data_IF_619431112248
#
_entry.id   IF_619431112248
#
_cell.length_a   1.000
_cell.length_b   1.000
_cell.length_c   1.000
_cell.angle_alpha   90.00
_cell.angle_beta   90.00
_cell.angle_gamma   90.00
#
_symmetry.space_group_name_H-M   'P 1'
#
loop_
_entity.id
_entity.type
_entity.pdbx_description
1 polymer ?
#
# COMPACT_ATOMS: atom_id res chain seq x y z
N UNK A 1 3.52 20.16 22.34
CA UNK A 1 4.46 19.26 23.45
C UNK A 1 4.52 17.88 22.96
N UNK A 2 3.74 16.95 23.25
CA UNK A 2 3.62 15.86 23.04
C UNK A 2 4.49 15.04 22.04
N UNK A 3 4.08 15.63 20.68
CA UNK A 3 4.64 15.37 19.09
C UNK A 3 6.50 15.54 18.90
N UNK A 4 6.41 16.89 19.86
CA UNK A 4 8.03 17.60 19.51
C UNK A 4 9.10 16.56 20.69
N UNK A 5 8.07 15.87 21.66
CA UNK A 5 9.22 15.37 22.89
C UNK A 5 9.03 13.77 21.52
N UNK A 6 8.12 12.91 21.53
CA UNK A 6 7.91 11.70 20.41
C UNK A 6 9.29 11.97 19.99
N UNK A 7 9.16 12.83 18.72
CA UNK A 7 10.17 13.30 17.62
C UNK A 7 11.29 13.24 18.30
N UNK A 8 11.78 14.41 19.14
CA UNK A 8 12.70 14.51 19.66
C UNK A 8 14.19 13.02 20.10
N UNK A 9 12.82 12.25 20.88
CA UNK A 9 13.04 10.78 20.64
C UNK A 9 13.42 9.74 19.62
N UNK A 10 12.39 10.28 18.72
CA UNK A 10 12.86 9.46 17.44
C UNK A 10 13.87 9.44 16.70
N UNK A 11 14.42 11.13 16.57
CA UNK A 11 16.01 11.71 16.25
C UNK A 11 16.71 11.35 16.80
N UNK A 12 16.93 11.02 18.54
CA UNK A 12 18.21 10.54 18.99
C UNK A 12 17.65 9.03 18.86
N UNK A 13 17.32 8.18 18.28
CA UNK A 13 17.50 7.04 18.47
C UNK A 13 17.88 6.75 16.96
N UNK A 14 17.23 7.66 16.02
CA UNK A 14 18.24 7.68 14.61
C UNK A 14 19.75 7.88 14.49
N UNK A 15 19.85 9.03 15.25
CA UNK A 15 20.88 9.59 15.30
C UNK A 15 22.21 8.48 16.17
N UNK A 16 21.87 8.19 16.78
CA UNK A 16 22.77 6.80 17.74
C UNK A 16 23.01 5.66 16.60
N UNK A 17 21.78 4.85 15.85
CA UNK A 17 21.81 3.90 15.26
C UNK A 17 22.42 4.51 14.00
N UNK A 18 22.65 5.70 13.46
CA UNK A 18 23.69 6.50 12.31
C UNK A 18 25.56 5.97 13.14
N UNK A 19 25.56 6.88 14.68
CA UNK A 19 26.77 6.80 14.67
C UNK A 19 26.86 5.36 15.17
N UNK A 20 26.66 4.52 15.68
CA UNK A 20 26.82 3.07 15.67
C UNK A 20 27.18 2.15 14.67
N UNK A 21 26.28 2.51 13.72
CA UNK A 21 26.66 1.58 11.86
C UNK A 21 28.43 2.09 11.43
N UNK A 22 28.56 0.74 11.39
CA UNK A 22 29.94 0.49 10.83
C UNK A 22 30.12 1.29 9.09
N UNK A 23 29.21 1.24 8.40
CA UNK A 23 29.18 1.71 7.42
C UNK A 23 27.73 2.41 6.95
N UNK A 24 28.30 3.89 7.15
CA UNK A 24 27.11 5.28 6.83
C UNK A 24 26.05 4.77 5.77
N UNK A 25 27.29 4.72 4.16
CA UNK A 25 26.05 4.76 3.34
C UNK A 25 25.43 3.94 3.22
N UNK A 26 25.59 2.59 3.32
CA UNK A 26 24.73 1.10 3.50
C UNK A 26 23.57 1.33 5.02
N UNK A 27 23.82 2.18 5.75
CA UNK A 27 22.55 2.44 6.86
C UNK A 27 21.28 3.07 5.76
N UNK A 28 21.90 4.83 5.65
CA UNK A 28 20.86 5.36 4.98
C UNK A 28 20.14 4.35 3.80
N UNK A 29 20.86 3.68 2.51
CA UNK A 29 20.13 2.75 1.83
C UNK A 29 19.29 1.68 2.40
N UNK A 30 19.00 1.13 3.72
CA UNK A 30 18.58 0.32 4.14
C UNK A 30 17.29 0.86 4.30
N UNK A 31 16.33 0.30 3.89
CA UNK A 31 14.64 0.40 3.66
C UNK A 31 13.95 0.73 5.15
N UNK A 32 14.22 0.05 5.79
CA UNK A 32 13.50 0.49 7.44
C UNK A 32 14.41 1.70 7.54
N UNK A 33 15.44 2.40 7.56
CA UNK A 33 16.08 3.32 7.53
C UNK A 33 15.77 4.73 6.98
N UNK A 34 15.17 4.39 5.96
CA UNK A 34 14.91 5.34 4.79
C UNK A 34 12.83 5.69 5.77
N UNK A 35 12.59 4.76 6.13
CA UNK A 35 11.31 4.72 6.96
C UNK A 35 11.41 5.49 8.02
N UNK A 36 12.46 5.50 8.73
CA UNK A 36 12.46 6.51 10.15
C UNK A 36 13.20 7.84 9.46
N UNK A 37 13.68 7.76 8.69
CA UNK A 37 14.05 9.50 8.10
C UNK A 37 12.81 10.06 7.84
N UNK A 38 12.11 9.54 6.89
CA UNK A 38 10.66 9.60 6.49
C UNK A 38 9.71 9.92 7.12
N UNK A 39 9.92 9.21 8.56
CA UNK A 39 8.92 9.35 9.62
C UNK A 39 9.43 10.92 10.42
N UNK A 40 10.52 11.29 10.06
CA UNK A 40 10.85 12.40 11.35
C UNK A 40 10.72 14.15 10.49
N UNK A 41 11.10 13.65 9.27
CA UNK A 41 10.51 14.92 8.38
C UNK A 41 9.72 15.66 8.43
N UNK A 42 8.35 15.58 7.77
CA UNK A 42 7.56 16.39 8.30
C UNK A 42 7.66 17.47 9.42
N UNK A 43 8.13 16.88 10.64
CA UNK A 43 7.69 18.12 11.39
C UNK A 43 8.63 19.08 11.37
N UNK A 44 10.17 18.35 11.23
CA UNK A 44 11.20 19.32 11.12
C UNK A 44 10.64 20.31 9.65
N UNK A 45 10.49 19.64 8.63
CA UNK A 45 9.87 20.77 7.60
C UNK A 45 8.89 21.66 7.97
N UNK A 46 7.48 21.32 8.91
CA UNK A 46 6.77 22.54 9.59
C UNK A 46 7.04 23.26 10.33
N UNK A 47 8.17 22.98 11.42
CA UNK A 47 8.93 24.24 11.97
C UNK A 47 10.10 24.95 11.21
N UNK A 48 10.63 24.42 10.19
CA UNK A 48 11.39 25.08 9.26
C UNK A 48 10.39 26.27 8.97
N UNK A 49 9.21 25.72 7.78
CA UNK A 49 8.54 26.27 7.19
C UNK A 49 7.66 27.70 7.98
N UNK A 50 7.15 27.07 9.33
CA UNK A 50 6.61 28.23 10.64
C UNK A 50 7.51 29.60 10.64
N UNK A 51 9.15 29.18 10.39
CA UNK A 51 10.37 30.12 11.27
C UNK A 51 10.72 31.14 9.68
N UNK A 52 10.86 30.14 8.95
CA UNK A 52 10.96 30.93 7.71
C UNK A 52 9.78 32.14 7.16
N UNK A 53 8.89 31.76 6.79
CA UNK A 53 7.12 32.20 6.18
C UNK A 53 6.81 33.30 7.03
N UNK A 54 7.49 33.55 8.71
CA UNK A 54 6.81 34.86 9.29
C UNK A 54 6.13 35.63 8.48
N UNK A 55 4.39 36.03 9.17
CA UNK A 55 3.64 36.97 9.42
C UNK A 55 3.21 37.43 7.92
N UNK A 56 3.62 37.09 6.44
CA UNK A 56 3.05 37.47 5.34
C UNK A 56 2.33 36.56 4.55
N UNK A 57 1.56 37.59 3.94
CA UNK A 57 0.04 36.42 3.37
C UNK A 57 0.05 35.18 2.38
N UNK A 58 1.52 34.41 2.29
CA UNK A 58 1.68 32.98 1.99
C UNK A 58 0.74 32.16 3.04
N UNK A 59 0.00 32.51 4.10
CA UNK A 59 -0.42 31.59 5.42
C UNK A 59 -1.05 30.85 4.82
N UNK A 60 -1.82 31.18 3.73
CA UNK A 60 -3.00 30.51 3.12
C UNK A 60 -2.24 29.09 1.79
N UNK A 61 -1.36 29.39 1.48
CA UNK A 61 -0.72 28.59 0.82
C UNK A 61 0.00 27.50 2.20
N UNK A 62 0.77 27.92 3.12
CA UNK A 62 1.46 27.11 4.00
C UNK A 62 0.26 26.30 4.54
N UNK A 63 -1.09 26.45 4.69
CA UNK A 63 -2.84 25.88 4.89
C UNK A 63 -2.38 24.54 4.30
N UNK A 64 -2.57 24.40 2.93
CA UNK A 64 -2.25 23.40 2.46
C UNK A 64 -1.21 22.23 2.52
N UNK A 65 0.03 22.67 2.26
CA UNK A 65 1.27 22.60 2.14
C UNK A 65 1.49 21.72 4.01
N UNK A 66 1.28 22.58 5.10
CA UNK A 66 0.52 21.78 6.11
C UNK A 66 -0.15 20.75 6.52
N UNK A 67 -1.44 20.76 5.63
CA UNK A 67 -2.46 20.05 5.99
C UNK A 67 -1.69 18.64 5.18
N UNK A 68 -1.23 18.44 4.09
CA UNK A 68 -0.04 17.73 3.47
C UNK A 68 0.68 16.75 4.24
N UNK A 69 1.59 17.74 4.74
CA UNK A 69 2.58 17.54 6.00
C UNK A 69 2.21 16.70 7.12
N UNK A 70 0.88 16.94 7.72
CA UNK A 70 0.08 16.33 8.42
C UNK A 70 -0.17 14.80 8.32
N UNK A 71 -0.36 14.52 7.36
CA UNK A 71 -1.29 13.53 6.70
C UNK A 71 0.30 12.65 6.40
N UNK A 72 1.61 13.20 6.36
CA UNK A 72 2.72 12.36 5.97
C UNK A 72 2.98 11.59 7.89
N UNK A 73 2.28 12.22 8.44
CA UNK A 73 2.29 11.71 9.83
C UNK A 73 2.15 10.17 9.87
N UNK A 74 1.44 9.52 8.80
CA UNK A 74 0.98 8.13 8.41
C UNK A 74 2.36 7.48 8.31
N UNK A 75 3.34 7.81 7.45
CA UNK A 75 4.85 7.42 7.42
C UNK A 75 5.37 6.90 8.99
N UNK A 76 4.60 7.21 10.46
CA UNK A 76 5.13 6.64 11.36
C UNK A 76 4.58 5.48 11.98
N UNK A 77 3.55 5.21 11.71
CA UNK A 77 2.61 4.17 11.26
C UNK A 77 3.20 2.91 10.78
N UNK A 78 4.15 3.34 9.64
CA UNK A 78 4.68 2.18 9.25
C UNK A 78 6.05 1.93 9.83
N UNK A 79 6.75 2.50 10.45
CA UNK A 79 7.80 2.47 11.73
C UNK A 79 7.22 1.09 12.73
N UNK A 80 6.44 1.19 12.73
CA UNK A 80 5.42 -0.24 13.36
C UNK A 80 6.00 -1.79 12.98
N UNK A 81 6.35 -1.48 11.41
CA UNK A 81 6.70 -2.56 10.76
C UNK A 81 8.19 -2.90 11.22
N UNK A 82 8.76 -2.57 12.01
CA UNK A 82 10.48 -2.54 12.50
C UNK A 82 10.04 -3.48 13.41
N UNK A 83 8.74 -3.57 14.46
CA UNK A 83 8.68 -4.12 15.59
C UNK A 83 7.63 -5.15 15.49
N UNK A 84 6.66 -5.28 14.74
CA UNK A 84 6.14 -6.68 13.69
C UNK A 84 6.93 -7.48 13.50
N UNK A 85 7.64 -8.40 13.45
CA UNK A 85 7.98 -9.50 12.86
C UNK A 85 7.25 -9.78 11.86
N UNK A 86 5.67 -10.48 11.58
CA UNK A 86 4.91 -10.17 10.93
C UNK A 86 5.17 -9.27 8.86
N UNK A 87 4.76 -8.11 9.92
CA UNK A 87 5.02 -7.17 9.00
C UNK A 87 6.35 -6.92 8.18
N UNK A 88 7.39 -7.53 8.73
CA UNK A 88 8.82 -7.77 8.29
C UNK A 88 8.75 -9.12 7.41
N UNK A 89 8.30 -10.05 7.86
CA UNK A 89 7.83 -11.45 6.80
C UNK A 89 7.47 -11.20 5.83
N UNK A 90 6.21 -9.93 5.70
CA UNK A 90 5.59 -9.98 4.74
C UNK A 90 5.87 -9.05 3.63
N UNK A 91 7.08 -8.41 4.41
CA UNK A 91 7.98 -7.33 3.35
C UNK A 91 8.41 -8.30 2.62
N UNK A 92 9.78 -9.19 2.88
CA UNK A 92 10.51 -10.01 2.23
C UNK A 92 9.69 -10.74 1.78
N UNK A 93 8.79 -11.65 2.07
CA UNK A 93 8.02 -12.66 1.10
C UNK A 93 7.27 -11.95 -0.09
N UNK A 94 6.63 -10.84 0.40
CA UNK A 94 6.56 -9.81 -1.01
C UNK A 94 7.66 -9.14 -1.99
N UNK A 95 8.62 -9.36 -1.28
CA UNK A 95 10.20 -9.19 -2.46
C UNK A 95 10.49 -10.07 -2.82
N UNK A 96 10.20 -11.32 -2.69
CA UNK A 96 10.51 -12.48 -2.89
C UNK A 96 10.05 -12.92 -4.02
N UNK A 97 8.47 -12.93 -3.83
CA UNK A 97 7.17 -13.08 -4.80
C UNK A 97 6.98 -11.99 -5.44
N UNK A 98 7.80 -11.04 -5.69
CA UNK A 98 6.96 -9.49 -6.55
C UNK A 98 7.14 -9.70 -8.01
N UNK A 99 8.12 -10.85 -8.62
CA UNK A 99 7.73 -11.05 -10.34
C UNK A 99 6.32 -11.42 -10.16
N UNK A 100 6.34 -12.79 -9.44
CA UNK A 100 4.58 -13.72 -9.60
C UNK A 100 3.42 -12.67 -9.09
N UNK A 101 3.39 -12.09 -8.28
CA UNK A 101 2.30 -10.95 -7.48
C UNK A 101 2.33 -9.68 -8.65
N UNK A 102 3.53 -9.42 -9.70
CA UNK A 102 3.32 -8.57 -10.28
C UNK A 102 2.44 -9.22 -11.57
N UNK A 103 3.06 -10.46 -12.31
CA UNK A 103 2.43 -10.82 -13.36
C UNK A 103 1.06 -11.04 -12.96
N UNK A 104 0.32 -11.31 -11.71
CA UNK A 104 -0.92 -12.03 -11.41
C UNK A 104 -1.86 -10.23 -11.26
N UNK A 105 -1.44 -9.42 -10.86
CA UNK A 105 -1.98 -8.39 -11.11
C UNK A 105 -2.06 -7.85 -12.13
N UNK A 106 -1.40 -7.83 -13.37
CA UNK A 106 -1.21 -7.64 -14.18
C UNK A 106 -2.55 -8.73 -15.15
N UNK A 107 -2.65 -9.50 -15.18
CA UNK A 107 -3.87 -10.43 -15.47
C UNK A 107 -4.89 -10.07 -14.98
N UNK A 108 -5.70 -9.69 -14.08
CA UNK A 108 -6.40 -8.66 -13.11
C UNK A 108 -6.94 -7.27 -13.45
N UNK A 109 -5.97 -6.82 -14.23
CA UNK A 109 -6.25 -5.29 -14.81
C UNK A 109 -6.50 -5.33 -16.02
N UNK A 110 -5.88 -6.46 -16.92
CA UNK A 110 -6.10 -6.67 -18.32
C UNK A 110 -7.61 -7.71 -17.85
N UNK A 111 -7.93 -7.84 -17.24
CA UNK A 111 -9.63 -8.62 -17.36
C UNK A 111 -10.57 -7.68 -16.63
N UNK A 112 -10.05 -6.85 -15.62
CA UNK A 112 -10.61 -5.26 -15.41
C UNK A 112 -11.02 -4.72 -16.90
N UNK A 113 -9.88 -4.28 -17.59
CA UNK A 113 -10.33 -3.45 -18.60
C UNK A 113 -11.41 -4.05 -19.68
N UNK A 114 -11.08 -5.49 -19.75
CA UNK A 114 -11.80 -6.00 -20.80
C UNK A 114 -13.12 -5.75 -20.51
N UNK A 115 -13.76 -6.36 -19.06
CA UNK A 115 -15.07 -5.81 -18.37
C UNK A 115 -15.43 -4.49 -18.48
N UNK A 116 -14.62 -3.63 -18.75
CA UNK A 116 -14.89 -2.09 -18.58
C UNK A 116 -15.03 -1.39 -20.14
N UNK A 117 -14.15 -2.14 -20.61
CA UNK A 117 -14.58 -1.71 -22.57
C UNK A 117 -15.70 -2.66 -22.98
N UNK A 118 -16.51 -3.82 -22.48
CA UNK A 118 -17.23 -4.59 -22.58
C UNK A 118 -18.52 -4.02 -22.17
N UNK A 119 -19.02 -3.66 -20.67
CA UNK A 119 -19.90 -2.64 -20.44
C UNK A 119 -20.26 -1.40 -20.68
N UNK A 120 -18.83 -0.76 -21.13
CA UNK A 120 -19.35 0.70 -21.77
C UNK A 120 -19.54 0.29 -23.45
N UNK A 121 -19.53 -0.57 -23.97
CA UNK A 121 -20.17 -1.00 -24.81
C UNK A 121 -21.52 -1.39 -25.24
N UNK A 122 -21.78 -1.89 -24.00
CA UNK A 122 -23.60 -2.58 -23.83
C UNK A 122 -24.23 -1.10 -23.35
N UNK A 123 -23.28 -0.47 -22.48
CA UNK A 123 -24.66 0.66 -22.23
C UNK A 123 -24.29 1.79 -22.94
N UNK A 124 -23.44 1.96 -23.56
CA UNK A 124 -23.43 3.34 -24.33
C UNK A 124 -23.57 2.77 -26.28
N UNK A 125 -23.11 1.62 -26.66
CA UNK A 125 -23.04 1.34 -28.28
C UNK A 125 -23.77 0.64 -28.39
N UNK A 126 -25.07 0.05 -28.09
CA UNK A 126 -26.05 -0.30 -28.68
C UNK A 126 -27.33 -0.40 -28.68
N UNK A 127 -27.17 0.36 -27.81
CA UNK A 127 -29.12 1.42 -27.80
C UNK A 127 -28.61 2.96 -27.33
N UNK A 128 -29.17 3.65 -28.59
CA UNK A 128 -29.03 4.94 -28.29
C UNK A 128 -30.75 6.08 -27.45
N UNK A 129 -31.22 5.31 -27.25
CA UNK A 129 -32.55 5.50 -26.39
C UNK A 129 -32.25 5.05 -25.05
N UNK A 130 -31.55 4.38 -24.77
CA UNK A 130 -31.19 3.82 -22.83
C UNK A 130 -29.67 4.38 -23.02
N UNK A 131 -29.11 5.22 -23.70
CA UNK A 131 -27.71 5.46 -23.37
C UNK A 131 -27.24 5.95 -21.81
N UNK A 132 -26.76 5.01 -21.24
CA UNK A 132 -26.31 5.32 -19.91
C UNK A 132 -24.71 6.46 -19.91
N UNK A 133 -25.07 7.92 -19.38
CA UNK A 133 -24.40 8.59 -19.39
C UNK A 133 -22.98 8.50 -18.25
N UNK A 134 -23.65 7.65 -17.29
CA UNK A 134 -22.53 7.14 -16.22
C UNK A 134 -21.37 5.96 -16.85
N UNK A 135 -21.60 5.34 -17.96
CA UNK A 135 -20.73 4.44 -19.23
C UNK A 135 -20.21 5.53 -20.62
N UNK A 136 -19.47 6.64 -19.95
CA UNK A 136 -19.24 7.69 -21.08
C UNK A 136 -18.00 7.65 -21.45
N UNK A 137 -17.03 6.82 -20.97
CA UNK A 137 -15.49 6.20 -21.15
C UNK A 137 -15.18 4.77 -20.83
N UNK A 138 -14.53 4.53 -21.51
CA UNK A 138 -13.62 2.91 -20.92
C UNK A 138 -12.99 3.27 -19.44
N UNK A 139 -12.11 4.45 -18.74
CA UNK A 139 -11.59 4.74 -18.02
C UNK A 139 -12.96 4.50 -16.48
N UNK A 140 -14.13 5.68 -17.14
CA UNK A 140 -15.22 5.64 -16.19
C UNK A 140 -15.99 4.13 -15.99
N UNK A 141 -16.32 3.58 -17.30
CA UNK A 141 -16.36 2.30 -17.09
C UNK A 141 -15.60 1.46 -15.59
N UNK A 142 -14.65 1.47 -16.19
CA UNK A 142 -13.25 0.83 -15.23
C UNK A 142 -13.98 1.32 -13.65
N UNK A 143 -13.98 2.13 -13.48
CA UNK A 143 -14.40 2.82 -11.62
C UNK A 143 -15.24 1.68 -11.53
N UNK A 144 -16.71 1.35 -12.39
CA UNK A 144 -17.73 0.43 -12.14
C UNK A 144 -17.24 -1.28 -11.64
N UNK A 145 -16.22 -1.38 -12.62
CA UNK A 145 -15.84 -2.42 -12.69
C UNK A 145 -14.89 -3.12 -11.65
N UNK A 146 -14.40 -1.82 -11.23
CA UNK A 146 -13.27 -2.16 -10.06
C UNK A 146 -14.23 -2.06 -8.54
N UNK A 147 -14.98 -1.18 -8.60
CA UNK A 147 -15.75 -1.27 -6.80
C UNK A 147 -16.91 -2.70 -6.94
N UNK A 148 -17.02 -3.51 -8.57
CA UNK A 148 -17.92 -4.57 -8.51
C UNK A 148 -16.75 -5.80 -8.48
N UNK A 149 -15.77 -5.98 -8.76
CA UNK A 149 -15.39 -7.08 -9.08
C UNK A 149 -14.33 -7.46 -7.35
N UNK A 150 -14.11 -6.01 -6.74
CA UNK A 150 -13.68 -5.96 -5.54
C UNK A 150 -14.66 -6.33 -4.50
N UNK A 151 -16.10 -6.31 -4.81
CA UNK A 151 -17.14 -6.39 -3.75
C UNK A 151 -17.69 -5.13 -3.10
N UNK A 152 -17.15 -4.24 -3.58
CA UNK A 152 -17.31 -2.54 -2.93
C UNK A 152 -18.54 -2.03 -3.24
N UNK A 153 -19.40 -2.02 -4.70
CA UNK A 153 -20.53 -1.79 -4.80
C UNK A 153 -21.34 -0.66 -4.39
N UNK A 154 -20.69 0.20 -4.22
CA UNK A 154 -21.09 2.02 -4.00
C UNK A 154 -22.31 1.94 -4.83
N UNK A 155 -22.79 1.71 -5.20
CA UNK A 155 -24.30 1.80 -6.24
C UNK A 155 -24.41 3.44 -6.89
N UNK A 156 -23.15 4.20 -6.77
CA UNK A 156 -23.13 5.42 -7.55
C UNK A 156 -23.23 4.87 -9.32
N UNK A 157 -23.18 4.14 -9.85
CA UNK A 157 -23.01 3.59 -11.03
C UNK A 157 -23.60 2.50 -11.00
N UNK A 158 -24.13 1.67 -12.19
CA UNK A 158 -24.73 0.75 -12.54
C UNK A 158 -25.51 0.33 -13.85
N UNK A 159 -24.66 -1.25 -14.83
CA UNK A 159 -25.74 -1.35 -16.18
C UNK A 159 -27.12 -1.23 -15.53
N UNK A 160 -27.85 -0.79 -16.77
CA UNK A 160 -29.14 -0.67 -16.64
C UNK A 160 -29.77 -1.32 -17.89
N UNK A 161 -29.17 -1.73 -18.72
CA UNK A 161 -29.55 -2.90 -19.62
C UNK A 161 -29.30 -4.63 -19.63
N UNK A 162 -30.25 -4.98 -19.68
CA UNK A 162 -30.62 -6.55 -20.32
C UNK A 162 -29.02 -6.89 -20.26
N UNK A 163 -28.14 -6.92 -21.22
CA UNK A 163 -27.14 -7.40 -21.38
C UNK A 163 -26.11 -6.89 -20.44
N UNK A 164 -25.75 -5.75 -20.12
CA UNK A 164 -25.23 -5.32 -19.23
C UNK A 164 -25.12 -5.69 -17.91
N UNK A 165 -26.15 -6.03 -17.92
CA UNK A 165 -26.43 -6.26 -16.15
C UNK A 165 -26.43 -7.73 -15.82
N UNK A 166 -26.72 -8.79 -17.02
CA UNK A 166 -26.34 -10.38 -17.15
C UNK A 166 -24.39 -10.20 -17.41
N UNK A 167 -23.71 -8.94 -17.93
CA UNK A 167 -22.22 -9.51 -17.99
C UNK A 167 -21.86 -8.78 -16.47
N UNK A 168 -22.33 -8.24 -15.81
CA UNK A 168 -22.10 -7.50 -14.93
C UNK A 168 -22.25 -8.43 -13.84
N UNK A 169 -23.20 -9.87 -13.91
CA UNK A 169 -23.68 -11.07 -12.70
C UNK A 169 -21.83 -11.52 -13.35
N UNK A 170 -21.68 -11.65 -14.38
CA UNK A 170 -20.17 -12.38 -14.75
C UNK A 170 -19.21 -11.62 -14.13
N UNK A 171 -19.16 -10.78 -14.33
CA UNK A 171 -17.88 -9.61 -14.00
C UNK A 171 -17.95 -10.01 -12.22
N UNK A 172 -18.96 -9.73 -11.31
CA UNK A 172 -18.62 -10.36 -10.02
C UNK A 172 -18.32 -11.24 -9.97
N UNK A 173 -18.66 -12.17 -10.44
CA UNK A 173 -18.61 -14.10 -10.06
C UNK A 173 -16.95 -14.01 -10.55
N UNK A 174 -16.73 -13.37 -11.49
CA UNK A 174 -14.98 -13.79 -12.27
C UNK A 174 -14.42 -12.83 -11.15
N UNK A 175 -14.68 -11.42 -10.66
CA UNK A 175 -13.49 -10.62 -9.78
C UNK A 175 -13.23 -11.41 -8.56
N UNK A 176 -14.45 -12.29 -8.00
CA UNK A 176 -14.28 -12.80 -6.74
C UNK A 176 -13.18 -13.80 -7.10
N UNK A 177 -13.50 -14.03 -7.73
CA UNK A 177 -11.99 -15.82 -8.42
C UNK A 177 -10.80 -14.98 -8.69
N UNK A 178 -10.78 -14.07 -9.36
CA UNK A 178 -9.44 -13.28 -10.20
C UNK A 178 -8.82 -12.56 -8.95
N UNK A 179 -9.43 -12.45 -8.16
CA UNK A 179 -8.98 -11.69 -6.60
C UNK A 179 -8.52 -12.51 -5.79
N UNK A 180 -9.10 -13.97 -5.61
CA UNK A 180 -8.91 -14.94 -4.70
C UNK A 180 -7.07 -15.78 -4.98
N UNK A 181 -6.86 -15.60 -6.28
CA UNK A 181 -5.66 -16.15 -6.51
C UNK A 181 -4.49 -15.29 -5.89
N UNK A 182 -4.52 -14.25 -5.85
CA UNK A 182 -3.13 -13.45 -5.63
C UNK A 182 -3.21 -13.49 -3.93
N UNK A 183 -4.82 -13.44 -3.09
CA UNK A 183 -4.68 -13.35 -1.94
C UNK A 183 -4.13 -14.71 -1.16
N UNK A 184 -4.67 -15.72 -1.94
CA UNK A 184 -3.76 -17.47 -1.65
C UNK A 184 -2.90 -17.59 -2.08
N UNK A 185 -2.13 -16.93 -2.91
CA UNK A 185 -0.62 -16.86 -3.40
C UNK A 185 0.75 -16.42 -1.94
N UNK A 186 -0.15 -15.09 -1.97
CA UNK A 186 0.52 -14.00 -0.80
C UNK A 186 0.61 -15.13 0.57
N UNK A 187 -0.60 -15.68 0.89
CA UNK A 187 -0.73 -16.09 2.24
C UNK A 187 -0.09 -17.55 2.46
N UNK A 188 0.02 -18.11 1.14
CA UNK A 188 1.25 -19.40 0.60
C UNK A 188 2.81 -18.94 1.21
N UNK A 189 3.19 -17.73 0.49
CA UNK A 189 4.06 -17.29 0.19
C UNK A 189 4.84 -17.16 2.06
N UNK A 190 3.55 -16.21 2.48
CA UNK A 190 3.66 -15.75 4.01
C UNK A 190 3.54 -17.07 4.72
N UNK A 191 3.05 -17.63 4.49
CA UNK A 191 3.59 -19.14 5.82
C UNK A 191 4.64 -19.92 5.61
N UNK A 192 4.95 -19.78 4.62
CA UNK A 192 6.48 -20.89 3.92
C UNK A 192 7.57 -19.90 4.62
N UNK A 193 7.45 -18.73 4.18
CA UNK A 193 8.64 -17.76 4.88
C UNK A 193 8.60 -17.40 6.68
N UNK A 194 7.25 -17.31 7.02
CA UNK A 194 7.25 -17.54 8.17
C UNK A 194 7.68 -18.66 8.96
N UNK A 195 7.67 -20.00 8.25
CA UNK A 195 7.77 -20.94 9.19
C UNK A 195 9.44 -21.23 8.57
N UNK A 196 10.47 -20.56 7.64
CA UNK A 196 11.51 -20.41 7.19
C UNK A 196 12.21 -19.67 8.71
N UNK A 197 11.58 -18.50 8.69
CA UNK A 197 12.14 -17.55 10.06
C UNK A 197 11.85 -18.16 11.22
N UNK A 198 11.19 -19.03 11.60
CA UNK A 198 10.67 -19.65 13.12
C UNK A 198 12.01 -20.69 13.00
N UNK A 199 11.78 -21.89 12.54
CA UNK A 199 12.98 -22.72 12.38
C UNK A 199 14.30 -21.96 12.33
N UNK A 200 14.66 -20.94 11.87
CA UNK A 200 15.98 -20.38 11.55
C UNK A 200 16.21 -19.76 13.31
N UNK A 201 15.36 -19.06 13.95
CA UNK A 201 15.64 -19.01 14.96
C UNK A 201 15.44 -20.23 15.84
N UNK A 202 14.63 -21.36 16.05
CA UNK A 202 14.90 -22.43 16.79
C UNK A 202 16.01 -22.95 16.46
N UNK A 203 16.97 -23.05 15.08
CA UNK A 203 18.20 -23.44 15.49
C UNK A 203 19.33 -22.65 15.99
N UNK A 204 19.05 -21.43 15.71
CA UNK A 204 19.95 -20.30 16.58
C UNK A 204 20.51 -21.00 18.14
N UNK A 205 18.73 -20.72 18.71
CA UNK A 205 19.02 -21.20 19.65
C UNK A 205 19.41 -22.35 20.39
N UNK A 206 19.37 -23.37 19.92
CA UNK A 206 19.78 -24.46 19.65
C UNK A 206 21.27 -24.91 19.44
N UNK A 207 22.05 -24.06 18.60
CA UNK A 207 23.33 -24.03 18.43
C UNK A 207 24.16 -22.77 19.38
N UNK A 208 23.42 -22.28 20.37
CA UNK A 208 23.84 -21.44 21.32
C UNK A 208 23.72 -22.14 22.51
N UNK A 209 22.84 -22.67 22.67
CA UNK A 209 22.95 -23.78 23.94
C UNK A 209 23.69 -24.87 24.25
N UNK A 210 24.06 -25.46 22.75
CA UNK A 210 25.49 -26.18 22.35
C UNK A 210 26.72 -25.75 22.51
N UNK A 211 27.01 -24.26 22.23
CA UNK A 211 28.20 -23.35 23.00
C UNK A 211 28.17 -23.55 24.35
N UNK A 212 27.38 -23.26 24.52
CA UNK A 212 27.38 -22.94 26.03
C UNK A 212 27.15 -24.21 26.86
N UNK A 213 27.25 -25.81 26.65
CA UNK A 213 27.45 -26.61 27.05
C UNK A 213 28.55 -27.37 26.50
N UNK A 214 29.64 -27.21 26.22
CA UNK A 214 30.72 -27.48 25.90
C UNK A 214 31.80 -26.10 26.77
#
# INVERSE_FOLDING_TARGET
IIEAICIGWFTAECIVRFIVSKNKCEFVKRPLNIIDLLAITPYYISVLMTVFTGENSQLQRAGVTLRVLRMMRIFWVIKLARHFIGLQTLGLTLKRCYREMVMLLVFICVAMAIFSALSQLLEHGLDLETSNKDFASIPAACWWVIISMTTVGYGDMYPITVPGRILGGVCVVSGIVLLALPITFIYHSFVQCYHELKFRSARYSRSLSAEFLN
#
